data_IF_330146656146
#
_entry.id   IF_330146656146
#
_cell.length_a   1.000
_cell.length_b   1.000
_cell.length_c   1.000
_cell.angle_alpha   90.00
_cell.angle_beta   90.00
_cell.angle_gamma   90.00
#
_symmetry.space_group_name_H-M   'P 1'
#
loop_
_entity.id
_entity.type
_entity.pdbx_description
1 polymer ?
#
# COMPACT_ATOMS: atom_id res chain seq x y z
N UNK A 1 6.54 -9.91 -22.71
CA UNK A 1 7.23 -10.42 -21.23
C UNK A 1 5.89 -11.18 -20.46
N UNK A 2 7.05 -11.77 -19.34
CA UNK A 2 6.01 -13.13 -18.86
C UNK A 2 5.79 -12.53 -17.82
N UNK A 3 4.63 -13.60 -16.90
CA UNK A 3 3.94 -12.85 -15.74
C UNK A 3 4.82 -12.60 -14.77
N UNK A 4 6.10 -13.12 -14.24
CA UNK A 4 7.19 -13.21 -13.35
C UNK A 4 7.53 -12.02 -13.74
N UNK A 5 8.09 -11.29 -14.74
CA UNK A 5 8.50 -10.17 -15.14
C UNK A 5 7.66 -8.67 -14.59
N UNK A 6 6.79 -8.94 -14.85
CA UNK A 6 5.55 -7.71 -14.96
C UNK A 6 5.76 -7.47 -13.31
N UNK A 7 5.23 -8.87 -12.81
CA UNK A 7 4.98 -8.93 -11.10
C UNK A 7 6.17 -8.49 -10.84
N UNK A 8 7.72 -8.70 -10.95
CA UNK A 8 8.55 -8.17 -10.51
C UNK A 8 8.51 -6.35 -10.27
N UNK A 9 8.12 -5.91 -11.68
CA UNK A 9 7.95 -4.28 -12.40
C UNK A 9 7.23 -4.14 -11.04
N UNK A 10 5.78 -4.63 -10.94
CA UNK A 10 5.04 -4.00 -9.83
C UNK A 10 5.38 -4.31 -8.34
N UNK A 11 5.86 -5.33 -7.71
CA UNK A 11 5.87 -5.37 -6.93
C UNK A 11 7.52 -4.54 -6.54
N UNK A 12 8.40 -3.94 -7.13
CA UNK A 12 9.70 -3.38 -6.73
C UNK A 12 9.52 -1.59 -6.80
N UNK A 13 8.63 -1.52 -8.11
CA UNK A 13 7.95 -0.13 -8.27
C UNK A 13 7.05 0.36 -7.05
N UNK A 14 6.12 -0.37 -6.65
CA UNK A 14 5.19 -0.20 -5.95
C UNK A 14 5.70 0.24 -4.72
N UNK A 15 6.51 -1.12 -4.23
CA UNK A 15 7.42 -0.78 -2.80
C UNK A 15 7.78 0.41 -2.76
N UNK A 16 8.62 0.59 -3.73
CA UNK A 16 9.58 1.76 -3.72
C UNK A 16 8.69 2.78 -3.87
N UNK A 17 7.79 3.17 -4.94
CA UNK A 17 7.19 4.43 -4.56
C UNK A 17 6.32 4.70 -3.50
N UNK A 18 5.37 3.75 -2.63
CA UNK A 18 5.25 4.06 -1.41
C UNK A 18 5.87 4.08 -0.38
N UNK A 19 7.25 3.68 -0.25
CA UNK A 19 8.82 3.99 0.84
C UNK A 19 8.87 5.60 0.52
N UNK A 20 8.95 5.70 -1.17
CA UNK A 20 9.63 7.18 -1.09
C UNK A 20 8.46 8.14 -0.85
N UNK A 21 7.16 8.39 -1.03
CA UNK A 21 5.79 9.21 -0.79
C UNK A 21 5.50 8.98 0.57
N UNK A 22 6.23 7.69 1.62
CA UNK A 22 6.34 7.96 2.70
C UNK A 22 7.58 9.02 4.03
N UNK A 23 8.31 8.88 3.28
CA UNK A 23 9.50 9.50 3.19
C UNK A 23 9.19 11.34 2.72
N UNK A 24 8.67 11.26 1.70
CA UNK A 24 8.80 12.93 1.43
C UNK A 24 7.76 13.70 1.57
N UNK A 25 6.79 12.96 1.55
CA UNK A 25 5.36 13.70 2.15
C UNK A 25 5.27 14.35 3.23
N UNK A 26 5.91 13.88 4.54
CA UNK A 26 5.80 14.44 5.69
C UNK A 26 7.18 14.88 6.13
N UNK A 27 8.44 14.58 4.82
CA UNK A 27 9.49 16.02 5.10
C UNK A 27 9.34 17.15 4.48
N UNK A 28 8.46 17.05 3.18
CA UNK A 28 8.21 18.32 2.17
C UNK A 28 7.28 19.32 3.37
N UNK A 29 6.50 18.53 4.76
CA UNK A 29 5.62 19.10 5.22
C UNK A 29 6.04 19.43 6.88
N UNK A 30 7.44 18.93 7.45
CA UNK A 30 7.80 19.03 8.71
C UNK A 30 8.06 20.31 9.15
N UNK A 31 8.15 21.36 8.13
CA UNK A 31 8.51 22.75 9.03
C UNK A 31 6.96 23.62 9.31
N UNK A 32 6.10 22.36 9.23
CA UNK A 32 4.67 22.89 9.67
C UNK A 32 3.88 21.84 10.98
N UNK A 33 4.69 21.19 10.88
CA UNK A 33 4.12 20.21 12.11
C UNK A 33 4.55 20.41 13.55
N UNK A 34 3.75 20.23 14.31
CA UNK A 34 4.43 20.29 15.62
C UNK A 34 5.25 18.88 16.22
N UNK A 35 5.97 19.28 17.43
CA UNK A 35 7.10 18.18 17.31
C UNK A 35 7.22 17.98 19.20
N UNK A 36 6.23 16.65 19.43
CA UNK A 36 6.10 15.35 18.99
C UNK A 36 4.48 15.51 17.84
N UNK A 37 4.55 15.09 17.38
CA UNK A 37 2.83 15.00 16.37
C UNK A 37 2.01 13.60 16.86
N UNK A 38 0.50 13.81 17.04
CA UNK A 38 0.10 12.64 17.43
C UNK A 38 -0.83 11.87 16.30
N UNK A 39 -0.06 10.30 17.09
CA UNK A 39 -0.50 9.46 15.97
C UNK A 39 -1.50 8.29 15.91
N UNK A 40 -2.38 8.77 16.86
CA UNK A 40 -3.41 8.07 17.60
C UNK A 40 -4.66 9.08 17.57
N UNK A 41 -5.90 8.57 17.79
CA UNK A 41 -6.92 9.60 17.87
C UNK A 41 -8.23 8.65 18.92
N UNK A 42 -8.29 9.32 19.89
CA UNK A 42 -10.05 8.36 20.80
C UNK A 42 -11.05 7.94 19.78
N UNK A 43 -11.97 7.18 20.07
CA UNK A 43 -13.29 7.41 19.27
C UNK A 43 -14.15 8.42 18.92
N UNK A 44 -13.85 9.48 20.08
CA UNK A 44 -14.48 11.04 20.12
C UNK A 44 -13.42 11.78 19.13
N UNK A 45 -12.57 11.32 18.27
CA UNK A 45 -11.47 12.46 18.08
C UNK A 45 -10.30 13.17 18.43
N UNK A 46 -10.14 13.35 19.57
CA UNK A 46 -9.10 13.78 20.33
C UNK A 46 -8.24 13.08 20.34
N UNK A 47 -6.85 13.44 20.51
CA UNK A 47 -5.53 12.60 20.21
C UNK A 47 -5.40 12.22 21.68
N UNK A 48 -4.73 10.59 20.97
CA UNK A 48 -4.48 9.65 22.43
C UNK A 48 -3.36 9.64 22.70
N UNK A 49 -2.23 9.81 21.41
CA UNK A 49 -1.31 9.12 21.54
C UNK A 49 -0.09 9.87 20.41
N UNK A 50 1.60 10.36 21.37
CA UNK A 50 2.46 11.10 19.88
C UNK A 50 3.49 10.71 20.34
N UNK A 51 3.79 10.73 18.73
CA UNK A 51 5.35 10.35 18.30
C UNK A 51 5.97 11.27 17.68
N UNK A 52 7.34 11.37 17.90
CA UNK A 52 8.30 11.99 16.88
C UNK A 52 8.29 11.60 15.63
N UNK A 53 8.42 12.76 14.90
CA UNK A 53 7.94 12.36 13.58
C UNK A 53 9.15 11.51 12.67
N UNK A 54 9.86 11.23 13.28
CA UNK A 54 11.23 10.82 12.62
C UNK A 54 11.04 8.91 12.97
N UNK A 55 10.29 8.62 13.91
CA UNK A 55 9.81 7.54 14.69
C UNK A 55 8.53 6.85 14.28
N UNK A 56 7.84 7.67 13.92
CA UNK A 56 6.30 7.42 13.50
C UNK A 56 6.93 6.92 12.30
N UNK A 57 7.28 7.57 11.05
CA UNK A 57 7.66 7.46 9.62
C UNK A 57 8.75 5.99 9.54
N UNK A 58 9.52 5.97 10.48
CA UNK A 58 10.79 4.93 10.66
C UNK A 58 9.92 3.79 10.94
N UNK A 59 8.70 3.61 11.83
CA UNK A 59 7.98 2.31 12.28
C UNK A 59 7.21 2.00 11.36
N UNK A 60 6.51 2.65 10.28
CA UNK A 60 5.43 2.62 9.12
C UNK A 60 6.29 2.17 8.07
N UNK A 61 7.54 2.57 7.63
CA UNK A 61 8.53 2.21 6.51
C UNK A 61 9.02 0.53 6.81
N UNK A 62 8.86 0.37 8.54
CA UNK A 62 9.96 -1.08 8.54
C UNK A 62 8.48 -1.67 8.58
N UNK A 63 7.64 -1.57 8.92
CA UNK A 63 6.42 -2.23 8.54
C UNK A 63 5.75 -2.53 7.07
N UNK A 64 6.18 -1.55 6.69
CA UNK A 64 5.79 -1.94 4.96
C UNK A 64 6.90 -2.55 4.23
N UNK A 65 8.14 -2.52 4.58
CA UNK A 65 9.02 -3.36 4.15
C UNK A 65 9.09 -4.98 4.38
N UNK A 66 8.20 -5.37 5.41
CA UNK A 66 8.56 -6.25 6.18
C UNK A 66 6.88 -7.10 5.42
N UNK A 67 6.05 -5.97 5.34
CA UNK A 67 4.66 -6.80 4.55
C UNK A 67 5.28 -6.83 2.90
N UNK A 68 6.04 -5.77 2.32
CA UNK A 68 6.47 -6.16 0.91
C UNK A 68 7.08 -7.47 0.78
N UNK A 69 8.18 -7.72 1.81
CA UNK A 69 9.12 -8.47 1.78
C UNK A 69 8.58 -10.25 2.47
N UNK A 70 7.75 -10.05 3.17
CA UNK A 70 6.87 -11.16 3.19
C UNK A 70 5.99 -11.91 1.47
N UNK A 71 5.23 -10.73 1.11
CA UNK A 71 4.47 -11.19 0.06
C UNK A 71 5.79 -11.39 -1.88
N UNK A 72 6.10 -10.58 -1.23
CA UNK A 72 7.77 -10.78 -2.42
C UNK A 72 8.14 -12.44 -2.34
N UNK A 73 8.38 -13.08 -1.18
CA UNK A 73 9.49 -13.99 -1.06
C UNK A 73 8.34 -15.23 -1.26
N UNK A 74 7.05 -15.32 -1.19
CA UNK A 74 5.99 -16.29 -1.55
C UNK A 74 5.76 -16.01 -3.04
N UNK A 75 5.55 -14.47 -4.09
CA UNK A 75 5.56 -14.65 -5.45
C UNK A 75 6.93 -14.96 -5.94
N UNK A 76 7.77 -15.22 -5.51
CA UNK A 76 9.14 -14.80 -6.18
C UNK A 76 9.61 -16.55 -6.39
N UNK A 77 9.79 -16.73 -4.65
CA UNK A 77 10.23 -18.12 -4.66
C UNK A 77 9.22 -19.54 -5.48
N UNK A 78 8.48 -18.88 -6.31
CA UNK A 78 7.30 -19.93 -6.98
C UNK A 78 6.40 -20.86 -6.65
N UNK A 79 6.77 -20.17 -4.57
CA UNK A 79 5.58 -21.50 -3.85
C UNK A 79 3.93 -20.84 -4.68
N UNK A 80 3.79 -19.56 -4.87
CA UNK A 80 2.74 -19.07 -5.34
C UNK A 80 2.49 -19.30 -6.83
N UNK A 81 1.48 -20.36 -7.13
CA UNK A 81 0.86 -20.58 -8.40
C UNK A 81 -0.07 -19.16 -9.06
N UNK A 82 0.13 -19.19 -10.38
CA UNK A 82 -0.68 -17.61 -11.19
C UNK A 82 -1.61 -17.06 -10.35
N UNK A 83 -2.62 -17.71 -9.71
CA UNK A 83 -3.76 -17.36 -9.20
C UNK A 83 -3.41 -16.44 -7.48
N UNK A 84 -2.40 -17.56 -6.89
CA UNK A 84 -2.09 -17.18 -5.85
C UNK A 84 -0.81 -15.36 -6.00
N UNK A 85 -0.42 -15.37 -7.35
CA UNK A 85 0.13 -14.28 -7.75
C UNK A 85 -0.86 -13.00 -8.01
N UNK A 86 -2.05 -13.07 -8.20
CA UNK A 86 -2.37 -11.84 -8.61
C UNK A 86 -3.49 -11.83 -7.08
N UNK A 87 -3.43 -12.66 -6.16
CA UNK A 87 -4.15 -12.24 -4.93
C UNK A 87 -2.92 -11.39 -3.90
N UNK A 88 -1.56 -12.08 -4.13
CA UNK A 88 -0.27 -11.00 -3.50
C UNK A 88 -0.60 -9.71 -4.38
N UNK A 89 -0.06 -9.87 -5.46
CA UNK A 89 -0.60 -8.64 -5.88
C UNK A 89 -1.65 -7.52 -5.62
N UNK A 90 -2.69 -7.86 -4.95
CA UNK A 90 -3.90 -7.18 -4.64
C UNK A 90 -3.50 -6.75 -2.86
N UNK A 91 -3.20 -7.95 -2.14
CA UNK A 91 -2.82 -7.36 -0.80
C UNK A 91 -1.31 -6.53 -0.85
N UNK A 92 -0.66 -6.61 -1.61
CA UNK A 92 0.33 -5.49 -1.57
C UNK A 92 -0.14 -4.11 -2.07
N UNK A 93 -1.47 -4.59 -2.63
CA UNK A 93 -1.95 -2.93 -3.56
C UNK A 93 -2.84 -2.36 -2.35
N UNK A 94 -3.67 -3.05 -1.65
CA UNK A 94 -3.88 -2.47 0.24
C UNK A 94 -3.10 -2.43 1.05
N UNK A 95 -2.41 -3.11 0.67
CA UNK A 95 -1.44 -3.10 2.50
C UNK A 95 -0.42 -1.55 1.69
N UNK A 96 -0.26 -1.39 0.74
CA UNK A 96 0.78 -0.52 0.62
C UNK A 96 -0.10 1.01 0.60
N UNK A 97 -1.36 0.81 -0.20
CA UNK A 97 -2.35 2.09 -0.20
C UNK A 97 -2.42 2.93 1.12
N UNK A 98 -3.29 1.84 2.20
CA UNK A 98 -3.66 1.79 3.34
C UNK A 98 -2.72 2.24 3.92
N UNK A 99 -1.10 1.81 4.39
CA UNK A 99 -0.51 2.80 5.03
C UNK A 99 0.34 3.52 4.89
N UNK A 100 0.81 4.40 3.28
CA UNK A 100 0.83 5.20 2.83
C UNK A 100 -0.59 6.26 3.64
N UNK A 101 -1.56 5.94 3.06
CA UNK A 101 -2.84 6.43 3.54
C UNK A 101 -2.44 7.16 4.62
N UNK A 102 -2.56 6.00 5.90
CA UNK A 102 -2.12 6.31 6.98
C UNK A 102 -1.01 7.44 7.20
N UNK A 103 0.15 7.29 7.04
CA UNK A 103 1.11 7.94 7.14
C UNK A 103 0.64 9.80 6.43
N UNK A 104 0.06 9.83 5.20
CA UNK A 104 -0.59 11.18 4.82
C UNK A 104 -1.57 11.75 5.58
N UNK A 105 -2.55 10.82 6.02
CA UNK A 105 -3.41 11.79 6.63
C UNK A 105 -3.52 11.76 8.44
N UNK A 106 -2.18 11.27 8.64
CA UNK A 106 -1.60 11.75 10.00
C UNK A 106 -0.90 12.68 10.13
N UNK A 107 0.01 13.10 8.66
CA UNK A 107 0.91 14.24 8.69
C UNK A 107 -0.27 15.43 8.22
N UNK A 108 -1.45 15.10 7.26
CA UNK A 108 -2.85 16.31 7.21
C UNK A 108 -2.91 16.36 8.66
N UNK A 109 -3.21 15.81 9.37
CA UNK A 109 -4.19 16.37 10.65
C UNK A 109 -3.28 16.79 11.70
N UNK A 110 -1.66 17.07 11.48
CA UNK A 110 -0.70 17.66 12.48
C UNK A 110 -0.79 18.55 11.50
N UNK A 111 -0.69 19.25 10.53
CA UNK A 111 -0.67 19.81 9.68
C UNK A 111 -0.92 22.13 10.13
N UNK A 112 0.06 22.57 10.93
CA UNK A 112 -0.48 23.98 11.61
C UNK A 112 -0.56 24.05 12.56
N UNK A 113 -0.64 22.39 13.36
CA UNK A 113 -1.30 22.14 14.47
C UNK A 113 -0.43 23.13 15.79
N UNK A 114 -0.62 24.01 16.85
CA UNK A 114 0.27 24.78 17.71
C UNK A 114 1.13 23.46 18.64
N UNK A 115 0.33 22.51 18.63
CA UNK A 115 0.87 21.28 19.73
C UNK A 115 0.44 20.19 18.99
N UNK A 116 0.85 18.78 19.79
CA UNK A 116 0.04 17.48 19.09
C UNK A 116 -1.66 17.53 19.64
N UNK A 117 -1.63 17.92 20.71
CA UNK A 117 -2.83 17.68 21.67
C UNK A 117 -3.81 18.55 21.06
N UNK A 118 -3.64 19.54 19.84
CA UNK A 118 -4.79 20.37 18.81
C UNK A 118 -4.92 19.68 17.74
N UNK A 119 -4.52 18.64 17.36
CA UNK A 119 -4.54 18.09 16.10
C UNK A 119 -5.80 16.97 15.58
N UNK A 120 -6.69 17.75 15.00
CA UNK A 120 -7.91 16.79 14.65
C UNK A 120 -7.77 15.75 13.85
N UNK A 121 -8.84 14.64 13.99
CA UNK A 121 -9.13 13.78 13.53
C UNK A 121 -8.95 13.88 11.97
N UNK A 122 -8.49 13.76 10.95
CA UNK A 122 -9.08 14.13 9.36
C UNK A 122 -10.18 13.97 9.05
N UNK A 123 -10.96 14.15 8.29
CA UNK A 123 -11.92 13.78 7.50
C UNK A 123 -11.46 13.11 6.76
N UNK A 124 -11.72 11.76 6.31
CA UNK A 124 -10.89 11.17 5.20
C UNK A 124 -10.67 9.71 5.73
N UNK A 125 -10.30 9.12 6.48
CA UNK A 125 -10.20 7.92 6.44
C UNK A 125 -11.55 6.91 6.03
N UNK A 126 -12.40 6.98 5.29
CA UNK A 126 -13.20 6.31 4.72
C UNK A 126 -12.65 6.37 2.99
N UNK A 127 -11.79 7.28 2.46
CA UNK A 127 -10.91 7.63 1.57
C UNK A 127 -10.38 6.55 1.30
N UNK A 128 -9.36 5.93 2.53
CA UNK A 128 -8.58 4.83 2.46
C UNK A 128 -9.04 3.42 1.70
N UNK A 129 -10.01 2.92 2.23
CA UNK A 129 -10.94 1.86 1.81
C UNK A 129 -11.15 1.97 0.35
N UNK A 130 -11.57 3.05 -0.58
CA UNK A 130 -11.63 3.43 -1.80
C UNK A 130 -9.89 3.35 -2.49
N UNK A 131 -9.28 3.77 -2.15
CA UNK A 131 -7.73 3.55 -2.13
C UNK A 131 -7.56 2.29 -2.52
N UNK A 132 -7.56 2.00 -1.03
CA UNK A 132 -7.00 0.21 -1.08
C UNK A 132 -7.57 -0.79 -1.86
N UNK A 133 -8.88 -0.66 -2.01
CA UNK A 133 -10.00 -1.51 -3.04
C UNK A 133 -9.22 -1.19 -4.79
N UNK A 134 -8.83 0.15 -4.83
CA UNK A 134 -8.44 0.80 -6.47
C UNK A 134 -7.04 0.02 -6.50
N UNK A 135 -6.27 0.35 -5.85
CA UNK A 135 -4.98 -0.10 -5.99
C UNK A 135 -4.69 -1.81 -5.64
N UNK A 136 -5.65 -2.55 -4.97
CA UNK A 136 -5.95 -3.59 -4.84
C UNK A 136 -6.51 -4.50 -6.17
N UNK A 137 -7.46 -3.77 -6.63
CA UNK A 137 -7.82 -4.51 -7.99
C UNK A 137 -7.05 -4.29 -9.10
N UNK A 138 -5.68 -2.64 -8.77
CA UNK A 138 -4.61 -2.93 -9.76
C UNK A 138 -3.61 -4.02 -9.77
N UNK A 139 -3.43 -4.35 -8.57
CA UNK A 139 -1.95 -5.36 -8.56
C UNK A 139 -3.14 -6.61 -8.99
N UNK A 140 -4.33 -6.54 -8.71
CA UNK A 140 -4.76 -8.32 -8.94
C UNK A 140 -4.77 -8.10 -10.24
N UNK A 141 -4.99 -7.28 -11.23
CA UNK A 141 -5.67 -7.61 -12.39
C UNK A 141 -3.54 -7.50 -13.17
N UNK A 142 -2.88 -6.72 -13.17
CA UNK A 142 -1.23 -6.94 -13.13
C UNK A 142 -0.49 -8.56 -12.64
N UNK A 143 -1.18 -8.99 -11.55
CA UNK A 143 -0.98 -10.79 -11.69
C UNK A 143 -2.21 -11.77 -12.46
N UNK A 144 -2.93 -11.11 -12.62
CA UNK A 144 -4.13 -11.71 -13.36
C UNK A 144 -4.06 -12.09 -15.15
N UNK A 145 -3.73 -10.89 -15.65
CA UNK A 145 -3.30 -10.99 -16.96
C UNK A 145 -2.76 -11.74 -17.98
N UNK A 146 -2.11 -12.95 -16.97
CA UNK A 146 -1.44 -14.26 -18.16
C UNK A 146 -2.26 -15.18 -18.03
N UNK A 147 -3.36 -15.71 -17.66
CA UNK A 147 -4.48 -16.60 -17.70
C UNK A 147 -5.39 -16.80 -18.57
N UNK A 148 -5.27 -15.78 -20.11
CA UNK A 148 -6.03 -16.37 -21.13
C UNK A 148 -4.75 -17.19 -21.83
N UNK A 149 -5.15 -18.10 -21.60
CA UNK A 149 -4.75 -19.60 -22.93
C UNK A 149 -5.72 -19.23 -24.15
N UNK A 150 -5.15 -19.21 -25.41
CA UNK A 150 -5.96 -19.22 -26.55
C UNK A 150 -7.01 -20.28 -26.18
N UNK A 151 -8.55 -19.84 -26.74
CA UNK A 151 -9.21 -21.08 -27.23
C UNK A 151 -8.01 -22.34 -27.58
N UNK A 152 -8.10 -23.67 -27.14
CA UNK A 152 -7.66 -24.70 -27.55
C UNK A 152 -8.85 -25.32 -28.98
N UNK A 153 -7.94 -25.15 -29.84
CA UNK A 153 -8.64 -25.60 -31.31
C UNK A 153 -9.17 -26.81 -31.45
N UNK A 154 -10.34 -26.92 -30.57
CA UNK A 154 -10.98 -28.09 -30.85
C UNK A 154 -11.81 -29.31 -31.88
N UNK A 155 -10.89 -29.21 -32.93
CA UNK A 155 -11.42 -29.72 -33.77
C UNK A 155 -12.51 -30.01 -34.87
N UNK A 156 -12.75 -28.94 -35.57
CA UNK A 156 -13.77 -28.93 -36.58
C UNK A 156 -12.76 -29.91 -37.53
N UNK A 157 -13.35 -31.42 -37.26
CA UNK A 157 -13.53 -32.31 -38.40
C UNK A 157 -12.86 -33.73 -38.32
N UNK A 158 -13.10 -34.91 -38.00
CA UNK A 158 -13.26 -36.01 -38.30
C UNK A 158 -14.76 -36.87 -37.74
N UNK A 159 -15.50 -36.43 -38.86
CA UNK A 159 -16.69 -37.51 -39.43
C UNK A 159 -16.32 -37.82 -40.49
N UNK A 160 -15.59 -39.10 -40.47
CA UNK A 160 -16.01 -40.41 -41.15
C UNK A 160 -14.92 -41.58 -41.42
#
# INVERSE_FOLDING_TARGET
MGVRRRYLWFVGGWTLLVALLMIAIPLALSSRLPDPITVEWTFSGAPDDSSPLRDFVFGQLVWWLVVAAVWSVFGLGGVLKRRGLAWAGAALGVFGSTLLGTVVLTTLANLDAPSYRDAVDPPGSGWLLLAGALAGWLGWRLGSRGAEAPPTDRGVGAVR
#
